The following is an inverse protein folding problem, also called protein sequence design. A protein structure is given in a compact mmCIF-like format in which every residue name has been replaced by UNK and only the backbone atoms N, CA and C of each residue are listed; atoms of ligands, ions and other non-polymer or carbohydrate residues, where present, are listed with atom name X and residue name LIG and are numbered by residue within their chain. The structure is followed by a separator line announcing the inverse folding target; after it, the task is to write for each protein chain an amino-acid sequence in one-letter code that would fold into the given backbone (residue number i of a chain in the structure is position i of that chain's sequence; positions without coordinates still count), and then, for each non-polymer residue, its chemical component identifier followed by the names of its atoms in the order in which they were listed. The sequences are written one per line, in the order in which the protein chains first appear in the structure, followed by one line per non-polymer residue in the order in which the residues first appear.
data_IF_849358564246
#
_entry.id   IF_849358564246
#
_cell.length_a   1.000
_cell.length_b   1.000
_cell.length_c   1.000
_cell.angle_alpha   90.00
_cell.angle_beta   90.00
_cell.angle_gamma   90.00
#
_symmetry.space_group_name_H-M   'P 1'
#
loop_
_entity.id
_entity.type
_entity.pdbx_description
1 polymer ?
#
# COMPACT_ATOMS: atom_id res chain seq x y z
N UNK A 1 -6.14 18.12 -14.62
CA UNK A 1 -4.78 17.42 -14.19
C UNK A 1 -5.43 17.56 -12.64
N UNK A 2 -4.65 16.25 -12.41
CA UNK A 2 -4.64 16.08 -10.30
C UNK A 2 -2.62 15.14 -9.88
N UNK A 3 -2.49 15.63 -9.14
CA UNK A 3 -1.69 15.01 -8.85
C UNK A 3 -2.13 14.36 -6.83
N UNK A 4 -2.54 13.22 -6.68
CA UNK A 4 -2.58 12.67 -5.69
C UNK A 4 -1.41 11.44 -5.11
N UNK A 5 -1.35 12.55 -3.65
CA UNK A 5 -0.54 11.66 -2.77
C UNK A 5 -1.35 10.57 -2.26
N UNK A 6 -0.54 9.62 -1.55
CA UNK A 6 -1.28 8.21 -1.07
C UNK A 6 -1.27 8.41 0.64
N UNK A 7 -1.83 7.17 0.43
CA UNK A 7 -2.83 6.63 0.09
C UNK A 7 -3.79 7.60 -0.13
N UNK A 8 -4.45 6.57 -1.24
CA UNK A 8 -5.45 7.70 -2.22
C UNK A 8 -7.24 7.52 -1.62
N UNK A 9 -7.29 6.06 -0.93
CA UNK A 9 -8.60 5.88 -0.19
C UNK A 9 -8.05 4.78 0.96
N UNK A 10 -8.98 5.01 2.17
CA UNK A 10 -8.82 4.63 3.11
C UNK A 10 -10.00 3.25 3.74
N UNK A 11 -10.72 3.16 2.70
CA UNK A 11 -11.49 2.57 3.16
C UNK A 11 -12.43 1.68 1.86
N UNK A 12 -13.53 1.33 1.82
CA UNK A 12 -14.34 0.98 0.23
C UNK A 12 -15.11 1.89 -0.28
N UNK A 13 -15.68 3.15 0.79
CA UNK A 13 -16.55 3.94 0.31
C UNK A 13 -15.49 5.08 -1.09
N UNK A 14 -14.50 5.18 -0.21
CA UNK A 14 -13.19 5.98 -0.51
C UNK A 14 -13.03 4.90 -2.06
N UNK A 15 -12.69 4.03 -1.80
CA UNK A 15 -12.26 3.21 -3.06
C UNK A 15 -13.46 3.05 -4.40
N UNK A 16 -14.31 3.49 -3.89
CA UNK A 16 -15.29 3.17 -4.93
C UNK A 16 -15.78 4.82 -5.63
N UNK A 17 -15.38 5.94 -4.82
CA UNK A 17 -15.51 7.37 -5.18
C UNK A 17 -14.63 7.30 -6.17
N UNK A 18 -13.04 6.99 -5.86
CA UNK A 18 -11.82 7.25 -6.97
C UNK A 18 -12.48 6.35 -8.17
N UNK A 19 -12.86 4.89 -8.38
CA UNK A 19 -12.56 4.90 -9.42
C UNK A 19 -13.56 5.12 -10.03
N UNK A 20 -14.85 5.84 -9.62
CA UNK A 20 -15.79 6.45 -10.35
C UNK A 20 -15.21 7.91 -11.01
N UNK A 21 -14.57 8.59 -10.05
CA UNK A 21 -13.55 10.02 -10.22
C UNK A 21 -12.60 9.50 -11.35
N UNK A 22 -12.14 8.19 -11.22
CA UNK A 22 -11.19 8.61 -12.08
C UNK A 22 -11.47 8.42 -14.04
N UNK A 23 -12.34 7.37 -14.02
CA UNK A 23 -12.98 7.29 -15.12
C UNK A 23 -13.53 8.60 -15.48
N UNK A 24 -14.05 9.59 -14.94
CA UNK A 24 -14.48 10.67 -15.69
C UNK A 24 -13.36 11.63 -15.97
N UNK A 25 -11.83 11.80 -15.12
CA UNK A 25 -11.16 12.17 -15.84
C UNK A 25 -10.19 11.82 -16.89
N UNK A 26 -10.48 10.01 -16.92
CA UNK A 26 -9.84 9.58 -18.03
C UNK A 26 -10.67 9.72 -19.26
N UNK A 27 -12.21 9.99 -19.61
CA UNK A 27 -12.92 10.66 -20.44
C UNK A 27 -12.72 11.99 -20.64
N UNK A 28 -12.45 12.52 -19.95
CA UNK A 28 -11.89 14.08 -20.10
C UNK A 28 -10.24 14.24 -20.26
N UNK A 29 -9.90 13.40 -20.73
CA UNK A 29 -8.08 13.40 -21.13
C UNK A 29 -7.47 13.60 -19.93
N UNK A 30 -7.58 13.70 -18.75
CA UNK A 30 -6.89 14.49 -17.58
C UNK A 30 -5.72 13.61 -17.62
N UNK A 31 -4.73 14.44 -17.38
CA UNK A 31 -3.52 13.70 -16.41
C UNK A 31 -3.78 13.45 -14.65
N UNK A 32 -4.03 12.05 -14.33
CA UNK A 32 -3.58 11.99 -13.06
C UNK A 32 -2.44 10.72 -12.88
N UNK A 33 -1.85 11.66 -11.74
CA UNK A 33 -0.49 10.87 -11.28
C UNK A 33 -0.70 10.98 -9.78
N UNK A 34 -0.25 9.51 -9.01
CA UNK A 34 -0.21 9.31 -8.41
C UNK A 34 1.24 9.31 -7.39
N UNK A 35 0.97 9.85 -5.87
CA UNK A 35 2.28 9.24 -4.78
C UNK A 35 2.71 7.98 -5.11
N UNK A 36 2.62 7.18 -5.91
CA UNK A 36 3.26 5.56 -5.73
C UNK A 36 4.59 6.27 -6.78
N UNK A 37 5.51 6.87 -6.26
CA UNK A 37 6.81 7.06 -7.10
C UNK A 37 7.92 5.68 -7.57
N UNK A 38 7.52 4.61 -7.13
CA UNK A 38 8.07 3.98 -7.50
C UNK A 38 7.56 3.30 -9.27
N UNK A 39 6.42 3.92 -9.40
CA UNK A 39 6.66 3.31 -10.86
C UNK A 39 7.22 4.53 -11.54
N UNK A 40 7.61 5.81 -11.26
CA UNK A 40 8.70 6.60 -11.78
C UNK A 40 10.13 6.17 -11.22
N UNK A 41 10.78 5.25 -10.61
CA UNK A 41 11.72 5.00 -10.37
C UNK A 41 12.44 3.95 -10.93
N UNK A 42 13.55 4.71 -11.62
CA UNK A 42 14.44 3.75 -12.87
C UNK A 42 14.16 2.71 -12.84
N UNK A 43 15.31 2.12 -11.36
CA UNK A 43 15.49 1.11 -11.47
C UNK A 43 14.12 -0.08 -10.82
N UNK A 44 13.04 0.59 -10.91
CA UNK A 44 11.46 -0.11 -10.67
C UNK A 44 10.87 -0.36 -11.93
N UNK A 45 11.32 0.73 -12.76
CA UNK A 45 10.80 0.26 -14.59
C UNK A 45 11.18 -0.34 -15.16
N UNK A 46 12.96 -0.47 -15.10
CA UNK A 46 13.87 -1.27 -15.43
C UNK A 46 13.26 -2.88 -15.44
N UNK A 47 13.20 -2.95 -14.26
CA UNK A 47 13.29 -4.15 -13.80
C UNK A 47 11.89 -4.93 -14.11
N UNK A 48 10.55 -3.30 -13.71
CA UNK A 48 9.22 -4.41 -14.47
C UNK A 48 9.52 -4.09 -16.17
N UNK A 49 10.19 -3.85 -16.87
CA UNK A 49 10.45 -4.08 -18.19
C UNK A 49 10.97 -5.35 -18.97
N UNK A 50 12.16 -6.08 -17.80
CA UNK A 50 12.96 -7.18 -17.66
C UNK A 50 12.05 -8.23 -17.45
N UNK A 51 11.06 -8.25 -16.33
CA UNK A 51 9.95 -9.19 -16.26
C UNK A 51 8.89 -9.22 -17.24
N UNK A 52 8.52 -7.84 -17.64
CA UNK A 52 7.52 -8.16 -19.05
C UNK A 52 8.32 -8.67 -20.55
N UNK A 53 9.86 -8.33 -20.25
CA UNK A 53 10.35 -9.48 -21.45
C UNK A 53 10.70 -10.66 -21.39
N UNK A 54 10.01 -11.55 -20.15
CA UNK A 54 9.81 -12.86 -19.47
C UNK A 54 11.01 -13.65 -18.90
N UNK A 55 11.68 -12.46 -18.16
CA UNK A 55 13.23 -12.85 -17.75
C UNK A 55 12.72 -13.43 -16.76
N UNK A 56 11.62 -13.56 -15.96
CA UNK A 56 11.61 -14.65 -14.54
C UNK A 56 10.68 -15.69 -15.38
N UNK A 57 10.05 -15.59 -16.11
CA UNK A 57 8.80 -16.47 -16.92
C UNK A 57 7.47 -16.16 -16.52
N UNK A 58 6.53 -16.81 -16.02
CA UNK A 58 5.32 -16.64 -15.62
C UNK A 58 5.56 -16.64 -13.75
N UNK A 59 5.01 -15.61 -13.38
CA UNK A 59 4.92 -15.24 -12.31
C UNK A 59 4.32 -16.56 -11.30
N UNK A 60 4.67 -16.89 -10.22
CA UNK A 60 4.38 -17.87 -9.88
C UNK A 60 4.20 -17.64 -7.78
N UNK A 61 4.12 -16.28 -7.83
CA UNK A 61 3.85 -15.83 -5.95
C UNK A 61 5.15 -14.50 -5.97
N UNK A 62 4.97 -14.41 -4.48
CA UNK A 62 5.67 -13.22 -4.02
C UNK A 62 5.90 -13.33 -3.12
N UNK A 63 6.64 -12.15 -2.43
CA UNK A 63 6.59 -12.03 -0.65
C UNK A 63 7.52 -10.32 -0.80
N UNK A 64 6.56 -9.67 0.26
CA UNK A 64 6.80 -8.41 0.69
C UNK A 64 6.63 -7.42 1.45
N UNK A 65 7.71 -6.81 1.70
CA UNK A 65 8.05 -6.46 3.20
C UNK A 65 8.19 -5.05 3.27
N UNK A 66 6.88 -4.33 4.53
CA UNK A 66 7.86 -3.08 4.94
C UNK A 66 7.75 -2.90 6.86
N UNK A 67 8.54 -3.54 7.17
CA UNK A 67 9.35 -3.45 8.24
C UNK A 67 10.42 -2.84 8.95
N UNK A 68 10.21 -1.96 9.59
CA UNK A 68 11.10 -0.71 9.83
C UNK A 68 10.65 -0.23 11.27
N UNK A 69 11.11 0.70 11.88
CA UNK A 69 11.00 1.04 13.04
C UNK A 69 9.59 2.42 13.26
N UNK A 70 9.00 2.66 14.38
CA UNK A 70 8.13 3.30 14.73
C UNK A 70 8.27 4.47 13.76
N UNK A 71 7.00 4.72 13.32
CA UNK A 71 7.39 6.25 12.36
C UNK A 71 7.03 7.25 14.15
N UNK A 72 6.98 8.63 13.69
CA UNK A 72 6.48 9.90 14.41
C UNK A 72 5.40 9.27 15.19
N UNK A 73 4.83 10.54 15.68
CA UNK A 73 3.61 10.21 17.03
C UNK A 73 3.80 11.61 17.42
N UNK A 74 2.57 12.18 17.61
CA UNK A 74 1.92 13.56 18.42
C UNK A 74 1.10 13.30 19.80
N UNK A 75 1.98 13.37 21.06
CA UNK A 75 1.21 13.30 22.18
C UNK A 75 0.43 14.62 22.37
N UNK A 76 -1.12 14.01 22.83
CA UNK A 76 -2.08 15.47 22.67
C UNK A 76 -1.39 16.66 23.97
N UNK A 77 -1.63 17.93 23.20
CA UNK A 77 -1.48 18.47 24.08
C UNK A 77 -2.62 19.36 24.79
N UNK A 78 -2.29 20.03 25.80
CA UNK A 78 -3.47 20.24 26.79
C UNK A 78 -4.37 21.48 26.06
N UNK A 79 -3.98 22.20 24.93
CA UNK A 79 -5.29 23.01 24.44
C UNK A 79 -5.67 22.44 23.23
N UNK A 80 -5.49 21.43 22.37
CA UNK A 80 -5.61 20.53 21.42
C UNK A 80 -6.81 19.95 21.87
N UNK A 81 -8.03 20.35 21.04
CA UNK A 81 -9.54 19.82 20.52
C UNK A 81 -9.04 18.80 20.28
N UNK A 82 -10.12 17.44 20.03
CA UNK A 82 -9.79 15.90 19.31
C UNK A 82 -9.57 16.36 17.91
N UNK A 83 -10.49 16.64 16.94
CA UNK A 83 -9.89 16.86 15.79
C UNK A 83 -8.58 17.71 15.05
N UNK A 84 -8.39 19.07 16.12
CA UNK A 84 -6.84 18.94 15.92
C UNK A 84 -5.55 18.13 16.46
N UNK A 85 -5.64 17.45 17.82
CA UNK A 85 -5.39 16.02 17.53
C UNK A 85 -4.97 15.05 16.80
N UNK A 86 -6.28 14.63 16.18
CA UNK A 86 -6.34 13.91 15.21
C UNK A 86 -5.34 14.12 13.87
N UNK A 87 -5.50 15.33 13.75
CA UNK A 87 -4.93 16.14 12.19
C UNK A 87 -3.71 15.93 12.68
N UNK A 88 -2.72 16.60 14.00
CA UNK A 88 -1.61 16.60 14.03
C UNK A 88 -0.87 15.57 14.21
N UNK A 89 -1.55 14.60 14.57
CA UNK A 89 -1.02 13.34 14.65
C UNK A 89 -1.48 12.10 13.91
N UNK A 90 -1.91 12.30 12.60
CA UNK A 90 -2.43 11.99 11.55
C UNK A 90 -2.30 10.44 11.42
N UNK A 91 -0.99 10.42 11.20
CA UNK A 91 -0.14 8.83 10.63
C UNK A 91 -1.16 7.54 11.33
N UNK A 92 -1.49 8.04 12.57
CA UNK A 92 -1.88 6.87 13.84
C UNK A 92 -3.32 6.88 13.80
N UNK A 93 -4.47 7.60 13.37
CA UNK A 93 -5.60 7.48 12.98
C UNK A 93 -6.22 6.58 12.11
N UNK A 94 -7.07 5.47 12.17
CA UNK A 94 -7.19 4.39 10.71
C UNK A 94 -8.13 5.72 9.93
N UNK A 95 -8.99 6.24 10.21
CA UNK A 95 -9.54 7.41 9.47
C UNK A 95 -9.08 8.01 8.28
N UNK A 96 -7.57 8.56 8.93
CA UNK A 96 -6.98 9.62 7.89
C UNK A 96 -6.12 9.25 7.09
N UNK A 97 -5.40 7.74 7.59
CA UNK A 97 -4.13 7.10 7.35
C UNK A 97 -4.58 5.55 6.79
N UNK A 98 -5.22 4.94 7.04
CA UNK A 98 -6.21 3.43 6.70
C UNK A 98 -5.11 2.73 7.35
N UNK A 99 -4.10 3.21 8.44
CA UNK A 99 -3.29 1.97 9.36
C UNK A 99 -1.93 2.09 8.04
N UNK A 100 -0.86 1.61 8.99
CA UNK A 100 0.44 1.22 8.20
C UNK A 100 0.43 0.70 7.03
N UNK A 101 0.27 -0.31 6.68
CA UNK A 101 -0.37 -1.23 5.79
C UNK A 101 -0.69 -0.29 4.65
N UNK A 102 -1.69 0.60 4.80
CA UNK A 102 -2.29 1.09 4.18
C UNK A 102 -1.81 2.49 3.71
N UNK A 103 -1.01 3.09 4.53
CA UNK A 103 -0.59 4.22 4.40
C UNK A 103 1.17 4.42 4.11
N UNK A 104 1.94 3.14 4.62
CA UNK A 104 3.22 2.52 4.36
C UNK A 104 3.48 1.67 3.47
N UNK A 105 2.79 0.43 3.41
CA UNK A 105 3.11 -1.21 2.88
C UNK A 105 2.18 -1.72 1.60
N UNK A 106 1.12 -0.10 1.55
CA UNK A 106 1.02 -0.11 0.23
C UNK A 106 2.03 0.25 -1.33
N UNK A 107 2.98 0.89 -0.72
CA UNK A 107 3.96 0.75 -1.76
C UNK A 107 4.52 -1.02 -2.57
N UNK A 108 4.38 -1.23 -1.98
CA UNK A 108 5.28 -2.93 -1.98
C UNK A 108 4.23 -3.66 -2.41
N UNK A 109 2.82 -3.79 -2.13
CA UNK A 109 1.55 -4.29 -2.51
C UNK A 109 0.94 -3.76 -3.94
N UNK A 110 1.50 -2.54 -4.14
CA UNK A 110 1.31 -1.83 -5.54
C UNK A 110 2.28 -2.68 -6.50
N UNK A 111 3.31 -2.76 -6.12
CA UNK A 111 4.68 -3.10 -7.12
C UNK A 111 3.94 -4.83 -7.78
N UNK A 112 3.90 -5.47 -6.15
CA UNK A 112 3.31 -7.06 -7.05
C UNK A 112 2.14 -6.95 -7.45
N UNK A 113 0.92 -5.90 -7.77
CA UNK A 113 -0.10 -5.58 -8.33
C UNK A 113 -0.05 -4.86 -9.56
N UNK A 114 1.26 -4.26 -9.87
CA UNK A 114 1.86 -3.86 -11.14
C UNK A 114 2.66 -5.11 -11.97
N UNK A 115 3.10 -5.42 -11.31
CA UNK A 115 4.50 -6.12 -11.62
C UNK A 115 3.69 -7.35 -12.48
N UNK A 116 2.74 -8.49 -11.76
CA UNK A 116 1.98 -9.25 -11.81
C UNK A 116 0.67 -9.16 -13.10
N UNK A 117 0.36 -7.64 -12.64
CA UNK A 117 -1.29 -7.73 -13.69
C UNK A 117 -1.85 -7.73 -12.77
N UNK A 118 -1.89 -8.20 -11.44
CA UNK A 118 -3.52 -9.09 -10.76
C UNK A 118 -3.37 -8.22 -9.78
N UNK A 119 -5.21 -8.90 -9.21
CA UNK A 119 -5.52 -7.91 -7.91
C UNK A 119 -5.76 -9.29 -7.02
N UNK A 120 -5.94 -8.91 -5.77
CA UNK A 120 -6.59 -10.47 -4.79
C UNK A 120 -7.90 -10.65 -5.07
N UNK A 121 -8.28 -12.08 -4.77
CA UNK A 121 -9.70 -12.10 -4.40
C UNK A 121 -9.90 -12.70 -3.27
N UNK A 122 -9.34 -12.55 -2.31
CA UNK A 122 -9.11 -13.65 -1.13
C UNK A 122 -8.20 -12.73 -0.22
N UNK A 123 -8.37 -12.52 1.29
CA UNK A 123 -7.01 -11.98 1.89
C UNK A 123 -7.44 -13.15 3.50
N UNK A 124 -6.52 -13.36 3.88
CA UNK A 124 -6.97 -13.89 5.39
C UNK A 124 -5.19 -13.15 6.46
N UNK A 125 -5.52 -12.58 7.15
CA UNK A 125 -4.74 -11.59 7.91
C UNK A 125 -4.84 -12.21 9.50
N UNK A 126 -3.62 -11.59 9.55
CA UNK A 126 -2.87 -11.85 11.18
C UNK A 126 -2.26 -10.12 11.83
N UNK A 127 -2.87 -9.93 12.31
CA UNK A 127 -2.14 -8.51 12.80
C UNK A 127 -2.15 -8.34 14.16
N UNK A 128 -1.57 -7.15 15.28
CA UNK A 128 -2.06 -6.59 16.95
C UNK A 128 -1.31 -5.13 16.41
N UNK A 129 -1.42 -4.99 17.97
CA UNK A 129 -0.60 -3.84 18.20
C UNK A 129 0.16 -4.04 19.59
N UNK A 130 1.43 -3.62 19.62
CA UNK A 130 2.35 -4.15 20.74
C UNK A 130 2.87 -3.04 21.18
N UNK A 131 3.44 -1.74 20.45
CA UNK A 131 3.84 -1.19 20.91
C UNK A 131 3.57 0.63 20.72
N UNK A 132 2.42 0.47 19.26
CA UNK A 132 2.02 1.77 19.21
C UNK A 132 1.97 2.65 20.24
N UNK A 133 1.74 3.62 20.73
CA UNK A 133 2.13 4.96 21.73
C UNK A 133 0.47 5.23 21.30
N UNK A 134 0.08 5.86 20.47
CA UNK A 134 -0.94 6.95 20.18
C UNK A 134 -1.81 6.25 18.72
N UNK A 135 -3.10 6.76 18.53
CA UNK A 135 -4.06 6.74 17.82
C UNK A 135 -5.18 5.31 18.00
N UNK A 136 -5.52 4.37 17.07
CA UNK A 136 -6.76 3.09 17.16
C UNK A 136 -5.88 2.15 16.38
N UNK A 137 -4.75 1.96 15.72
CA UNK A 137 -4.17 1.27 14.16
C UNK A 137 -3.29 0.10 14.95
N UNK A 138 -3.11 -0.73 14.37
CA UNK A 138 -2.04 -1.93 14.90
C UNK A 138 -0.68 -1.70 14.61
N UNK A 139 0.86 -2.21 14.59
CA UNK A 139 1.89 -2.30 14.53
C UNK A 139 2.67 -3.53 13.57
N UNK A 140 1.45 -4.21 13.47
CA UNK A 140 2.46 -5.43 12.62
C UNK A 140 1.21 -5.86 12.14
N UNK A 141 1.63 -6.58 10.75
CA UNK A 141 0.70 -7.45 9.85
C UNK A 141 1.20 -8.46 9.20
N UNK A 142 0.72 -9.69 8.98
CA UNK A 142 1.60 -10.47 7.94
C UNK A 142 -0.09 -11.19 7.20
N UNK A 143 -0.22 -11.29 5.99
CA UNK A 143 -1.26 -11.31 5.38
C UNK A 143 -1.14 -12.42 4.44
N UNK A 144 -1.96 -12.97 3.99
CA UNK A 144 -1.78 -14.31 2.78
C UNK A 144 -2.92 -13.69 2.09
N UNK A 145 -2.71 -12.94 0.92
CA UNK A 145 -3.41 -12.59 -0.33
C UNK A 145 -3.25 -13.94 -1.56
N UNK A 146 -4.79 -14.34 -1.86
CA UNK A 146 -5.04 -15.43 -3.10
C UNK A 146 -5.42 -14.57 -4.20
N UNK A 147 -4.26 -14.53 -5.38
CA UNK A 147 -4.66 -13.34 -6.16
C UNK A 147 -5.35 -14.36 -7.49
N UNK A 148 -6.43 -13.75 -8.34
CA UNK A 148 -7.63 -13.96 -9.43
C UNK A 148 -6.73 -15.24 -10.16
N UNK A 149 -5.48 -15.77 -10.29
CA UNK A 149 -5.38 -16.99 -10.84
C UNK A 149 -4.83 -17.85 -9.74
N UNK A 150 -4.81 -17.53 -8.85
CA UNK A 150 -4.60 -18.59 -7.54
C UNK A 150 -3.50 -18.79 -7.04
N UNK A 151 -2.73 -17.82 -7.57
CA UNK A 151 -1.12 -17.69 -6.74
C UNK A 151 -0.87 -16.94 -5.71
N UNK A 152 -0.10 -16.68 -5.02
CA UNK A 152 0.01 -16.45 -3.45
C UNK A 152 0.77 -15.07 -3.23
N UNK A 153 0.52 -13.97 -2.97
CA UNK A 153 1.23 -12.67 -2.22
C UNK A 153 0.88 -12.98 -0.88
N UNK A 154 2.16 -13.13 0.19
CA UNK A 154 2.56 -12.97 1.49
C UNK A 154 3.34 -11.63 1.81
N UNK A 155 2.49 -10.95 2.45
CA UNK A 155 2.83 -9.62 2.76
C UNK A 155 2.92 -9.10 4.34
N UNK A 156 3.79 -8.75 4.51
CA UNK A 156 4.29 -8.75 6.15
C UNK A 156 4.81 -6.68 6.03
N UNK A 157 4.02 -6.11 7.52
CA UNK A 157 4.71 -4.75 7.38
C UNK A 157 4.58 -4.69 8.84
N UNK A 158 5.73 -3.95 9.20
CA UNK A 158 5.73 -3.64 11.14
C UNK A 158 6.63 -2.06 11.16
N UNK A 159 5.83 -1.49 12.46
CA UNK A 159 6.11 -0.62 12.47
C UNK A 159 6.85 -0.64 14.13
N UNK A 160 7.82 -1.39 14.47
CA UNK A 160 7.96 -1.67 16.19
C UNK A 160 10.11 -1.39 16.05
N UNK A 161 9.95 -0.45 17.10
CA UNK A 161 11.64 -0.33 17.55
C UNK A 161 12.39 -1.30 18.12
N UNK A 162 13.74 -1.72 17.07
CA UNK A 162 14.55 -2.73 17.48
C UNK A 162 14.03 -4.13 17.39
N UNK A 163 13.76 -4.05 16.48
CA UNK A 163 13.11 -5.31 15.46
C UNK A 163 13.72 -5.25 13.95
N UNK A 164 13.91 -6.72 13.67
CA UNK A 164 14.77 -6.75 12.24
C UNK A 164 13.79 -5.93 10.87
N UNK A 165 14.90 -5.05 10.02
CA UNK A 165 13.93 -3.97 9.07
C UNK A 165 14.11 -4.71 7.66
N UNK A 166 13.53 -4.49 7.00
CA UNK A 166 13.25 -5.01 5.73
C UNK A 166 12.51 -4.07 4.93
N UNK A 167 12.59 -3.27 3.76
CA UNK A 167 11.50 -2.27 3.18
C UNK A 167 12.03 -2.94 1.33
N UNK A 168 11.11 -4.06 1.35
CA UNK A 168 12.19 -5.17 -0.54
C UNK A 168 10.51 -5.63 -0.98
N UNK A 169 10.80 -6.35 -1.99
CA UNK A 169 10.11 -7.83 -2.54
C UNK A 169 10.61 -8.56 -3.20
N UNK A 170 10.28 -9.03 -3.33
CA UNK A 170 10.33 -10.46 -3.88
C UNK A 170 9.84 -11.36 -4.98
N UNK A 171 9.73 -11.73 -5.79
CA UNK A 171 8.81 -12.24 -6.71
C UNK A 171 9.63 -13.31 -7.64
N UNK A 172 8.73 -13.96 -7.66
CA UNK A 172 9.38 -15.33 -7.89
C UNK A 172 8.29 -16.21 -9.36
N UNK A 173 8.98 -16.37 -10.49
CA UNK A 173 8.89 -17.04 -11.59
C UNK A 173 8.63 -18.15 -12.00
N UNK A 174 8.52 -18.72 -12.85
CA UNK A 174 8.73 -20.35 -13.61
C UNK A 174 10.27 -20.12 -13.96
N UNK A 175 11.43 -18.92 -14.41
CA UNK A 175 12.41 -19.23 -14.42
C UNK A 175 13.58 -18.61 -13.97
N UNK A 176 13.03 -17.88 -12.78
CA UNK A 176 14.05 -17.38 -12.20
C UNK A 176 13.27 -16.23 -11.12
N UNK A 177 13.86 -15.27 -10.67
CA UNK A 177 13.28 -14.74 -9.33
C UNK A 177 13.66 -13.12 -9.17
N UNK A 178 13.21 -11.99 -9.32
CA UNK A 178 13.27 -10.72 -8.68
C UNK A 178 13.64 -10.64 -7.07
N UNK A 179 14.41 -9.57 -7.04
CA UNK A 179 14.75 -9.16 -5.48
C UNK A 179 14.64 -7.68 -5.92
N UNK A 180 13.66 -6.99 -4.99
CA UNK A 180 14.44 -5.22 -5.37
C UNK A 180 15.43 -4.83 -4.08
N UNK A 181 15.64 -5.29 -3.72
CA UNK A 181 16.58 -5.15 -1.85
C UNK A 181 18.19 -5.36 -2.96
N UNK A 182 18.32 -6.06 -3.76
CA UNK A 182 19.25 -6.04 -4.31
C UNK A 182 19.18 -5.48 -6.08
N UNK A 183 18.08 -5.11 -6.51
CA UNK A 183 17.84 -5.01 -7.81
C UNK A 183 18.77 -5.82 -8.87
N UNK A 184 18.17 -6.94 -8.88
CA UNK A 184 18.42 -8.20 -9.19
C UNK A 184 17.37 -9.06 -10.11
N UNK A 185 18.07 -9.66 -11.08
CA UNK A 185 16.88 -11.03 -11.72
C UNK A 185 18.01 -11.99 -11.52
N UNK A 186 17.51 -13.06 -10.97
CA UNK A 186 18.26 -14.62 -10.79
C UNK A 186 18.04 -16.04 -11.93
N UNK A 187 18.60 -16.57 -12.22
CA UNK A 187 18.05 -17.67 -12.51
C UNK A 187 17.90 -19.03 -11.29
N UNK A 188 16.57 -20.11 -12.26
CA UNK A 188 16.59 -21.20 -11.57
C UNK A 188 17.93 -22.06 -10.41
N UNK A 189 19.35 -21.79 -11.01
CA UNK A 189 20.30 -22.23 -10.48
C UNK A 189 20.92 -21.14 -9.94
N UNK A 190 20.32 -19.92 -9.87
CA UNK A 190 20.74 -18.66 -8.92
C UNK A 190 22.27 -18.09 -9.60
N UNK A 191 22.16 -17.95 -10.78
CA UNK A 191 22.83 -16.95 -11.16
C UNK A 191 22.46 -15.54 -11.41
N UNK A 192 22.91 -15.13 -11.43
CA UNK A 192 22.63 -13.04 -11.59
C UNK A 192 22.22 -13.18 -13.15
N UNK A 193 21.23 -13.24 -13.79
CA UNK A 193 21.22 -12.94 -15.20
C UNK A 193 20.81 -11.49 -15.65
N UNK A 194 20.91 -10.47 -14.58
CA UNK A 194 20.46 -9.18 -14.83
C UNK A 194 20.57 -8.07 -13.52
N UNK A 195 21.22 -7.19 -13.73
CA UNK A 195 21.15 -6.00 -12.47
C UNK A 195 21.18 -5.11 -12.72
N UNK A 196 20.45 -3.81 -12.08
CA UNK A 196 20.67 -2.59 -12.40
C UNK A 196 21.28 -2.38 -12.00
N UNK A 197 22.07 -1.11 -13.04
CA UNK A 197 23.09 -0.36 -12.81
C UNK A 197 23.13 0.92 -12.34
N UNK A 198 22.64 1.22 -10.97
CA UNK A 198 22.60 2.72 -10.62
C UNK A 198 23.71 3.77 -10.50
N UNK A 199 25.17 3.21 -10.77
CA UNK A 199 26.47 4.10 -11.43
C UNK A 199 25.76 4.92 -12.61
N UNK A 200 25.45 3.99 -12.99
CA UNK A 200 25.30 4.16 -15.09
C UNK A 200 23.95 4.98 -14.74
N UNK A 201 23.38 4.99 -13.86
CA UNK A 201 22.11 5.72 -13.97
C UNK A 201 22.80 7.20 -13.80
N UNK A 202 23.09 7.89 -12.49
CA UNK A 202 23.73 8.57 -11.76
C UNK A 202 24.57 9.17 -13.14
N UNK A 203 25.24 8.32 -13.59
CA UNK A 203 26.26 9.19 -14.59
C UNK A 203 25.33 9.48 -16.06
N UNK A 204 24.28 9.04 -16.41
CA UNK A 204 23.25 9.39 -17.32
C UNK A 204 22.55 10.67 -16.85
N UNK A 205 21.93 10.55 -15.74
CA UNK A 205 20.78 11.48 -15.33
C UNK A 205 21.37 12.71 -14.42
N UNK A 206 21.22 14.06 -14.49
CA UNK A 206 21.08 14.97 -13.45
C UNK A 206 20.07 14.54 -12.50
N UNK A 207 18.72 14.05 -12.46
CA UNK A 207 17.82 13.59 -11.79
C UNK A 207 17.82 12.02 -11.45
N UNK A 208 17.60 12.12 -9.72
CA UNK A 208 17.31 10.18 -9.80
C UNK A 208 16.11 10.29 -8.82
N UNK A 209 16.22 11.36 -8.01
CA UNK A 209 15.03 11.42 -7.11
C UNK A 209 13.48 10.82 -7.68
N UNK A 210 12.77 9.74 -7.28
CA UNK A 210 11.83 9.23 -7.75
C UNK A 210 10.77 10.14 -7.57
N UNK A 211 10.53 11.38 -6.12
CA UNK A 211 9.66 11.84 -5.89
C UNK A 211 9.55 13.00 -6.59
N UNK A 212 10.77 13.41 -7.27
CA UNK A 212 10.81 14.56 -8.81
C UNK A 212 10.32 14.50 -9.60
N UNK A 213 10.45 12.68 -10.25
CA UNK A 213 10.44 12.31 -11.35
C UNK A 213 8.78 11.99 -11.77
N UNK A 214 7.81 11.65 -10.41
CA UNK A 214 6.66 11.52 -10.69
C UNK A 214 6.01 13.15 -10.88
N UNK A 215 6.49 14.05 -10.28
CA UNK A 215 5.95 15.42 -10.67
C UNK A 215 6.37 16.06 -12.03
N UNK A 216 7.82 15.21 -12.74
CA UNK A 216 8.00 15.71 -13.58
C UNK A 216 7.36 14.74 -14.82
N UNK A 217 7.10 13.33 -14.41
CA UNK A 217 6.15 13.12 -15.31
C UNK A 217 4.89 13.06 -15.81
N UNK A 218 4.26 13.97 -14.33
CA UNK A 218 2.82 14.29 -14.57
C UNK A 218 2.92 15.72 -15.13
N UNK A 219 3.94 16.65 -15.34
CA UNK A 219 4.13 17.71 -15.71
C UNK A 219 4.29 17.50 -17.57
N UNK A 220 5.27 16.59 -18.00
CA UNK A 220 5.15 16.33 -18.63
C UNK A 220 4.03 15.62 -19.98
N UNK A 221 3.14 15.09 -18.66
CA UNK A 221 1.82 14.34 -19.60
C UNK A 221 0.95 15.25 -19.82
N UNK A 222 1.16 16.81 -18.94
CA UNK A 222 0.24 17.67 -18.99
C UNK A 222 0.57 18.54 -20.36
N UNK A 223 1.42 18.85 -20.43
CA UNK A 223 2.38 19.41 -21.78
C UNK A 223 2.37 18.51 -23.22
N UNK A 224 2.87 17.38 -22.89
CA UNK A 224 2.78 16.39 -24.15
C UNK A 224 1.61 15.53 -24.72
N UNK A 225 0.47 16.47 -24.05
CA UNK A 225 -0.81 15.35 -24.12
C UNK A 225 -1.15 13.96 -24.15
N UNK A 226 -0.64 13.28 -23.94
CA UNK A 226 -0.54 12.03 -23.67
C UNK A 226 -0.77 12.10 -22.37
N UNK A 227 -2.14 11.52 -22.21
CA UNK A 227 -2.82 11.56 -20.62
C UNK A 227 -2.88 10.32 -19.97
N UNK A 228 -1.89 10.43 -18.62
CA UNK A 228 -1.71 9.34 -17.94
C UNK A 228 -2.87 8.96 -17.00
N UNK A 229 -3.36 7.81 -16.49
CA UNK A 229 -4.45 7.85 -15.27
C UNK A 229 -3.90 6.95 -14.24
N UNK A 230 -3.40 6.68 -13.34
CA UNK A 230 -2.99 6.31 -12.46
C UNK A 230 -3.47 5.93 -10.84
N UNK A 231 -4.89 6.35 -11.15
CA UNK A 231 -5.59 6.38 -9.97
C UNK A 231 -6.12 4.93 -10.02
N UNK A 232 -6.47 4.59 -10.63
CA UNK A 232 -7.30 3.33 -10.76
C UNK A 232 -6.26 2.50 -10.33
N UNK A 233 -5.26 2.04 -10.63
CA UNK A 233 -4.20 1.37 -10.73
C UNK A 233 -4.29 1.21 -9.12
N UNK A 234 -3.53 2.47 -8.43
CA UNK A 234 -3.32 2.80 -7.02
C UNK A 234 -4.38 2.17 -6.18
N UNK A 235 -5.79 2.62 -6.94
CA UNK A 235 -6.87 2.42 -5.91
C UNK A 235 -6.81 0.52 -5.72
N UNK A 236 -6.58 -0.27 -6.62
CA UNK A 236 -6.54 -1.42 -6.89
C UNK A 236 -5.70 -2.04 -5.27
N UNK A 237 -4.27 -1.68 -5.46
CA UNK A 237 -3.29 -1.61 -4.34
C UNK A 237 -4.10 -1.27 -3.42
N UNK A 238 -4.67 0.05 -3.17
CA UNK A 238 -4.91 0.63 -1.80
C UNK A 238 -5.83 -0.77 -1.41
N UNK A 239 -7.23 -1.14 -2.42
CA UNK A 239 -7.84 -1.71 -1.54
C UNK A 239 -7.49 -3.15 -1.27
N UNK A 240 -6.61 -3.55 -1.74
CA UNK A 240 -5.60 -4.76 -1.19
C UNK A 240 -5.46 -4.91 0.13
N UNK A 241 -4.88 -3.79 0.39
CA UNK A 241 -4.29 -3.20 1.58
C UNK A 241 -5.29 -2.86 2.95
N UNK A 242 -6.01 -2.23 2.04
CA UNK A 242 -8.15 -2.39 3.11
C UNK A 242 -8.03 -3.83 3.37
N UNK A 243 -7.99 -4.88 1.89
CA UNK A 243 -8.41 -6.28 2.50
C UNK A 243 -7.98 -6.97 3.51
N UNK A 244 -6.94 -6.51 3.63
CA UNK A 244 -5.39 -7.78 4.74
C UNK A 244 -5.76 -6.73 5.57
N UNK A 245 -6.31 -5.78 6.15
CA UNK A 245 -6.41 -4.94 7.45
C UNK A 245 -7.47 -5.26 7.88
N UNK A 246 -9.00 -5.28 6.92
CA UNK A 246 -9.75 -5.47 7.62
C UNK A 246 -10.06 -7.13 8.04
N UNK A 247 -9.02 -8.01 7.06
CA UNK A 247 -9.18 -9.60 7.96
C UNK A 247 -8.72 -10.01 8.74
N UNK A 248 -7.49 -8.74 9.12
CA UNK A 248 -6.48 -8.84 10.60
C UNK A 248 -7.45 -8.34 11.20
N UNK A 249 -8.12 -7.27 11.18
CA UNK A 249 -8.92 -6.38 12.22
C UNK A 249 -10.01 -7.86 12.54
N UNK A 250 -10.57 -8.47 11.86
CA UNK A 250 -11.89 -9.16 12.05
C UNK A 250 -11.54 -10.39 12.30
N UNK A 251 -10.26 -10.95 11.96
CA UNK A 251 -10.10 -12.63 12.07
C UNK A 251 -10.68 -13.23 10.69
N UNK A 252 -11.36 -12.68 9.92
CA UNK A 252 -12.36 -13.47 9.13
C UNK A 252 -11.38 -13.34 7.67
N UNK A 253 -11.84 -14.30 6.83
CA UNK A 253 -11.43 -14.40 5.43
C UNK A 253 -12.29 -12.94 4.64
N UNK A 254 -11.41 -12.10 3.86
CA UNK A 254 -11.56 -11.30 2.73
C UNK A 254 -11.87 -11.62 1.96
N UNK A 255 -13.13 -11.07 0.70
CA UNK A 255 -13.16 -11.04 -0.47
C UNK A 255 -13.41 -9.94 -1.09
N UNK A 256 -12.55 -9.81 -2.88
CA UNK A 256 -12.85 -8.67 -3.05
C UNK A 256 -14.06 -8.23 -3.37
N UNK A 257 -15.11 -8.66 -4.01
CA UNK A 257 -16.38 -8.39 -4.07
C UNK A 257 -17.32 -7.83 -2.99
N UNK A 258 -17.16 -8.62 -1.67
CA UNK A 258 -17.60 -8.35 0.08
C UNK A 258 -16.52 -6.87 0.09
N UNK A 259 -15.38 -7.01 -0.06
CA UNK A 259 -14.84 -5.44 -0.01
C UNK A 259 -15.44 -4.33 -0.52
N UNK A 260 -15.36 -4.73 -1.98
CA UNK A 260 -15.49 -3.40 -2.92
C UNK A 260 -16.85 -3.46 -2.62
N UNK A 261 -17.87 -3.45 -2.73
CA UNK A 261 -19.53 -3.70 -1.69
C UNK A 261 -19.73 -3.19 -0.86
N UNK A 262 -18.48 -3.56 0.28
CA UNK A 262 -19.05 -2.85 1.43
C UNK A 262 -19.48 -1.80 2.21
N UNK A 263 -20.43 -1.12 2.72
CA UNK A 263 -20.98 0.41 2.86
C UNK A 263 -19.76 0.92 4.20
N UNK A 264 -18.83 0.53 4.13
CA UNK A 264 -17.59 0.49 5.54
C UNK A 264 -16.79 1.83 5.13
N UNK A 265 -17.41 2.66 6.23
CA UNK A 265 -17.10 4.09 6.05
C UNK A 265 -16.23 4.88 7.48
N UNK A 266 -15.03 4.69 7.29
CA UNK A 266 -14.20 5.15 8.37
C UNK A 266 -14.38 6.55 9.05
N UNK A 267 -14.73 7.62 8.00
CA UNK A 267 -15.39 9.34 8.03
C UNK A 267 -15.95 9.32 9.79
N UNK A 268 -15.64 9.89 10.46
CA UNK A 268 -16.30 10.10 11.76
C UNK A 268 -17.76 10.52 11.04
N UNK A 269 -18.63 10.45 12.09
CA UNK A 269 -19.90 10.95 12.08
C UNK A 269 -20.49 12.39 12.31
N UNK A 270 -19.46 12.55 13.40
CA UNK A 270 -19.44 13.55 14.16
C UNK A 270 -18.45 14.76 13.68
N UNK A 271 -17.86 14.54 12.02
CA UNK A 271 -16.56 15.24 11.55
C UNK A 271 -17.34 16.92 11.53
N UNK A 272 -16.13 17.44 13.01
CA UNK A 272 -15.96 18.54 13.09
C UNK A 272 -14.35 19.61 13.74
N UNK A 273 -14.38 20.57 13.38
CA UNK A 273 -12.99 21.01 14.24
C UNK A 273 -12.67 21.35 15.13
N UNK A 274 -13.49 20.93 16.12
CA UNK A 274 -13.84 20.82 17.45
C UNK A 274 -13.67 19.19 18.68
N UNK A 275 -14.41 19.41 19.26
CA UNK A 275 -14.91 18.32 20.02
C UNK A 275 -15.30 16.99 19.35
N UNK A 276 -15.03 16.18 19.39
CA UNK A 276 -15.33 14.56 18.63
C UNK A 276 -15.87 14.07 19.68
N UNK A 277 -16.61 12.96 19.38
CA UNK A 277 -16.81 11.26 20.01
C UNK A 277 -15.98 10.43 19.80
N UNK A 278 -14.98 10.62 20.92
CA UNK A 278 -13.93 9.82 20.84
C UNK A 278 -13.80 7.94 20.82
N UNK A 279 -15.20 7.70 21.05
CA UNK A 279 -15.82 6.63 22.10
C UNK A 279 -15.40 5.11 20.76
N UNK A 280 -15.40 5.54 19.40
CA UNK A 280 -15.45 4.57 18.43
C UNK A 280 -14.03 4.40 17.55
N UNK A 281 -13.04 5.46 18.60
CA UNK A 281 -11.89 5.40 17.90
C UNK A 281 -10.86 4.15 18.76
N UNK A 282 -11.02 2.92 18.54
CA UNK A 282 -10.61 1.81 19.53
C UNK A 282 -9.86 1.29 18.40
N UNK A 283 -8.66 0.00 19.33
CA UNK A 283 -7.71 -0.71 18.82
C UNK A 283 -9.01 -1.93 18.04
N UNK A 284 -8.83 -2.47 17.31
CA UNK A 284 -9.77 -3.50 16.46
C UNK A 284 -9.30 -4.89 17.29
N UNK A 285 -9.98 -5.85 18.20
CA UNK A 285 -9.80 -7.15 18.29
C UNK A 285 -10.44 -8.17 17.79
N UNK A 286 -9.43 -9.21 17.30
CA UNK A 286 -10.07 -9.91 16.26
C UNK A 286 -11.23 -11.36 17.39
N UNK A 287 -11.92 -11.73 16.16
CA UNK A 287 -12.96 -13.02 16.81
C UNK A 287 -13.68 -12.59 17.88
N UNK A 288 -14.45 -13.49 18.55
CA UNK A 288 -14.90 -13.01 19.76
C UNK A 288 -14.72 -13.35 21.04
N UNK A 289 -14.70 -12.97 21.97
CA UNK A 289 -14.92 -13.39 23.36
C UNK A 289 -14.85 -14.60 23.66
N UNK A 290 -14.43 -15.60 24.61
CA UNK A 290 -14.82 -17.09 24.68
C UNK A 290 -16.27 -16.58 26.04
N UNK A 291 -17.24 -17.34 25.71
CA UNK A 291 -17.97 -17.07 26.65
C UNK A 291 -17.50 -18.12 28.29
N UNK A 292 -17.18 -17.14 29.06
CA UNK A 292 -16.47 -18.01 30.68
C UNK A 292 -17.82 -18.91 31.53
N UNK A 293 -18.81 -19.12 30.74
CA UNK A 293 -19.86 -19.19 31.70
C UNK A 293 -20.15 -20.80 31.41
N UNK A 294 -19.42 -21.68 30.69
CA UNK A 294 -18.89 -22.56 30.13
C UNK A 294 -17.75 -23.74 30.99
N UNK A 295 -17.30 -23.19 32.35
CA UNK A 295 -16.76 -24.06 33.48
C UNK A 295 -17.63 -24.80 34.12
#
# INVERSE_FOLDING_TARGET
HCFLEKPICVDPVGYRTIMATAKQAQAKNLCVVTGTQRHHQRNYVESYKKIMEGAIGEITGGVVYWNQSMLWFRERQKDWNDCEYMIKDWVNWKWLSGDHIVEQHVHNIDVFTWFSGLKPVKAVGFGSRQRRITGDQYDNFSIDFTMENGIHLHSMCRQIDGCATNVSEFIQGTKGSWNSAEMEIKDNAGNVIWKYDGEAEKNAHTQTNPYVLEHVNWVNCIRGGKPIEQASETAVANMAAIMGRESAYTGAETTWDAMTASPLDYTPKDLNLGKMDMSGFTVPVPGKPRDEKKK
#
